data_IF_786017904670
#
_entry.id   IF_786017904670
#
_cell.length_a   1.000
_cell.length_b   1.000
_cell.length_c   1.000
_cell.angle_alpha   90.00
_cell.angle_beta   90.00
_cell.angle_gamma   90.00
#
_symmetry.space_group_name_H-M   'P 1'
#
loop_
_entity.id
_entity.type
_entity.pdbx_description
1 polymer ?
#
# COMPACT_ATOMS: atom_id res chain seq x y z
N UNK A 1 2.30 1.05 3.03
CA UNK A 1 1.47 1.59 1.71
C UNK A 1 1.80 2.92 2.15
N UNK A 2 1.40 3.39 0.70
CA UNK A 2 1.47 4.97 0.35
C UNK A 2 0.43 5.51 0.56
N UNK A 3 -0.96 5.25 0.06
CA UNK A 3 -2.45 5.40 0.34
C UNK A 3 -2.93 4.32 0.77
N UNK A 4 -4.03 4.52 1.61
CA UNK A 4 -4.98 4.14 1.77
C UNK A 4 -5.92 3.21 0.69
N UNK A 5 -5.80 1.81 0.02
CA UNK A 5 -6.24 1.19 -1.11
C UNK A 5 -4.93 0.29 -1.89
N UNK A 6 -3.79 0.78 -1.85
CA UNK A 6 -2.91 0.39 -2.31
C UNK A 6 -2.71 -1.11 -1.66
N UNK A 7 -2.97 -1.78 -0.50
CA UNK A 7 -2.55 -3.04 -0.16
C UNK A 7 -3.54 -3.95 -0.50
N UNK A 8 -5.02 -3.67 -0.89
CA UNK A 8 -5.95 -4.08 -1.83
C UNK A 8 -5.20 -4.20 -2.87
N UNK A 9 -5.10 -3.53 -3.26
CA UNK A 9 -4.49 -3.88 -4.81
C UNK A 9 -2.77 -4.66 -5.47
N UNK A 10 -2.36 -4.45 -4.02
CA UNK A 10 -0.71 -5.05 -4.45
C UNK A 10 -0.80 -6.48 -3.79
N UNK A 11 -1.26 -6.55 -2.30
CA UNK A 11 -0.69 -7.54 -1.24
C UNK A 11 -1.90 -8.01 -0.79
N UNK A 12 -3.12 -7.93 -0.84
CA UNK A 12 -3.94 -8.36 0.29
C UNK A 12 -4.24 -10.21 -0.41
N UNK A 13 -3.91 -10.30 -1.10
CA UNK A 13 -4.38 -11.88 -0.89
C UNK A 13 -3.04 -12.43 -0.12
N UNK A 14 -1.80 -12.27 -0.05
CA UNK A 14 -0.68 -12.52 0.44
C UNK A 14 -0.88 -11.99 2.38
N UNK A 15 -1.45 -10.86 2.62
CA UNK A 15 -1.97 -10.32 3.54
C UNK A 15 -2.61 -11.24 4.14
N UNK A 16 -3.72 -12.10 3.56
CA UNK A 16 -4.77 -12.83 4.32
C UNK A 16 -3.77 -14.26 4.58
N UNK A 17 -3.03 -14.57 3.34
CA UNK A 17 -2.60 -15.66 3.35
C UNK A 17 -1.14 -16.09 4.82
N UNK A 18 -0.30 -14.78 4.62
CA UNK A 18 0.33 -14.63 5.72
C UNK A 18 -0.07 -14.60 6.93
N UNK A 19 -1.27 -14.24 7.27
CA UNK A 19 -2.28 -14.15 8.57
C UNK A 19 -2.82 -15.60 9.11
N UNK A 20 -2.73 -16.54 8.16
CA UNK A 20 -3.65 -17.65 8.15
C UNK A 20 -2.52 -18.69 8.18
N UNK A 21 -1.12 -18.77 8.00
CA UNK A 21 0.03 -19.02 8.74
C UNK A 21 0.68 -18.83 9.48
N UNK A 22 -0.27 -18.29 10.27
CA UNK A 22 -0.10 -17.22 11.64
C UNK A 22 1.35 -16.18 12.13
N UNK A 23 1.68 -15.72 10.85
CA UNK A 23 2.52 -14.75 10.94
C UNK A 23 2.16 -13.02 11.40
N UNK A 24 2.56 -12.26 12.14
CA UNK A 24 2.36 -11.77 13.26
C UNK A 24 2.16 -10.15 12.02
N UNK A 25 1.12 -9.66 11.19
CA UNK A 25 1.55 -8.98 10.32
C UNK A 25 0.83 -7.52 10.70
N UNK A 26 1.93 -6.48 10.32
CA UNK A 26 1.81 -4.81 10.76
C UNK A 26 1.10 -4.53 9.19
N UNK A 27 0.54 -3.46 8.94
CA UNK A 27 0.45 -2.28 8.27
C UNK A 27 0.54 -1.14 8.68
N UNK A 28 1.51 -0.59 7.78
CA UNK A 28 1.55 0.91 8.24
C UNK A 28 1.10 1.52 6.59
N UNK A 29 -0.64 2.71 7.09
CA UNK A 29 -0.55 3.78 5.83
C UNK A 29 0.66 4.93 6.05
N UNK A 30 1.09 5.64 4.87
CA UNK A 30 2.22 6.33 4.63
C UNK A 30 1.43 8.17 4.84
N UNK A 31 0.56 7.67 4.05
CA UNK A 31 -0.39 9.35 3.41
C UNK A 31 -1.95 9.14 4.33
N UNK A 32 -2.51 9.87 4.07
CA UNK A 32 -3.70 10.32 4.31
C UNK A 32 -4.88 10.23 3.48
N UNK A 33 -4.10 10.06 2.26
CA UNK A 33 -5.31 10.12 0.74
C UNK A 33 -5.79 11.58 1.00
N UNK A 34 -6.02 12.54 1.33
CA UNK A 34 -6.76 14.03 1.35
C UNK A 34 -6.67 14.62 -0.05
N UNK A 35 -5.64 14.45 -1.23
CA UNK A 35 -5.66 14.89 -2.17
C UNK A 35 -6.64 13.89 -3.01
N UNK A 36 -6.90 12.62 -2.99
CA UNK A 36 -8.04 11.91 -3.89
C UNK A 36 -8.98 12.75 -4.52
N UNK A 37 -9.79 13.28 -3.87
CA UNK A 37 -11.14 13.79 -4.52
C UNK A 37 -10.71 15.17 -5.70
N UNK A 38 -9.91 15.87 -4.98
CA UNK A 38 -9.27 17.29 -5.84
C UNK A 38 -8.38 16.91 -6.99
N UNK A 39 -7.37 15.50 -6.99
CA UNK A 39 -6.78 15.31 -8.13
C UNK A 39 -7.48 14.16 -9.19
N UNK A 40 -8.68 14.14 -8.37
CA UNK A 40 -9.57 12.87 -9.46
C UNK A 40 -10.41 14.35 -10.48
N UNK A 41 -11.06 14.88 -9.90
CA UNK A 41 -11.75 16.62 -10.17
C UNK A 41 -10.49 16.83 -11.23
N UNK A 42 -9.65 16.99 -11.10
CA UNK A 42 -8.53 17.79 -12.07
C UNK A 42 -8.32 16.54 -13.26
N UNK A 43 -8.43 15.38 -13.31
CA UNK A 43 -8.10 14.69 -14.00
C UNK A 43 -8.93 13.67 -15.14
N UNK A 44 -10.56 14.57 -14.79
CA UNK A 44 -11.70 13.09 -14.92
C UNK A 44 -12.05 12.00 -14.72
N UNK A 45 -11.57 11.50 -13.60
CA UNK A 45 -11.01 9.97 -13.10
C UNK A 45 -12.52 9.62 -12.29
N UNK A 46 -13.25 10.99 -11.52
CA UNK A 46 -13.99 10.75 -10.67
C UNK A 46 -15.58 10.51 -10.98
N UNK A 47 -16.37 9.66 -10.91
CA UNK A 47 -17.78 9.69 -11.50
C UNK A 47 -18.64 10.34 -10.31
N UNK A 48 -19.02 11.40 -11.11
CA UNK A 48 -19.68 12.34 -10.45
C UNK A 48 -20.77 12.24 -9.33
N UNK A 49 -21.61 11.25 -10.23
CA UNK A 49 -23.17 10.86 -9.76
C UNK A 49 -23.00 10.24 -8.54
N UNK A 50 -21.99 9.31 -8.14
CA UNK A 50 -21.64 8.77 -7.11
C UNK A 50 -20.81 9.42 -6.13
N UNK A 51 -19.98 10.60 -6.20
CA UNK A 51 -19.26 11.50 -5.90
C UNK A 51 -19.56 12.84 -4.79
N UNK A 52 -21.19 13.13 -5.18
CA UNK A 52 -21.72 14.06 -4.99
C UNK A 52 -21.74 14.76 -2.88
N UNK A 53 -21.63 13.79 -2.57
CA UNK A 53 -21.28 13.94 -0.78
C UNK A 53 -19.74 14.21 -0.59
N UNK A 54 -19.05 14.34 -1.25
CA UNK A 54 -17.45 14.53 -1.38
C UNK A 54 -16.94 15.35 -2.37
N UNK A 55 -17.23 15.76 -3.06
CA UNK A 55 -17.61 16.90 -4.18
C UNK A 55 -16.85 18.20 -3.71
N UNK A 56 -17.61 18.25 -3.09
CA UNK A 56 -17.27 19.90 -2.15
C UNK A 56 -16.66 19.99 -0.66
N UNK A 57 -16.32 18.79 0.02
CA UNK A 57 -15.72 18.60 1.23
C UNK A 57 -13.83 19.21 0.87
N UNK A 58 -13.75 19.57 1.46
CA UNK A 58 -11.82 19.92 2.22
C UNK A 58 -10.99 18.37 1.95
N UNK A 59 -9.94 19.20 1.86
CA UNK A 59 -9.02 17.91 1.47
C UNK A 59 -8.64 17.38 3.02
N UNK A 60 -8.76 17.83 3.88
CA UNK A 60 -8.63 17.26 5.40
C UNK A 60 -9.81 16.61 5.81
N UNK A 61 -11.27 16.87 5.51
CA UNK A 61 -12.28 16.33 5.38
C UNK A 61 -11.64 15.09 4.82
N UNK A 62 -11.81 15.27 3.66
CA UNK A 62 -11.00 13.69 2.90
C UNK A 62 -10.22 13.05 3.41
N UNK A 63 -9.15 13.43 3.75
CA UNK A 63 -8.21 13.13 4.49
C UNK A 63 -8.62 12.06 6.10
N UNK A 64 -9.07 12.51 6.56
CA UNK A 64 -9.57 12.45 7.92
C UNK A 64 -11.58 10.55 7.43
N UNK A 65 -11.65 11.06 7.00
CA UNK A 65 -12.34 9.94 5.92
C UNK A 65 -11.42 8.66 5.03
N UNK A 66 -10.55 8.95 4.57
CA UNK A 66 -9.45 7.77 4.19
C UNK A 66 -8.86 7.38 5.31
N UNK A 67 -8.53 7.82 5.99
CA UNK A 67 -7.88 7.37 7.46
C UNK A 67 -8.88 6.16 8.14
N UNK A 68 -10.23 7.32 8.49
CA UNK A 68 -11.00 6.30 8.97
C UNK A 68 -11.54 4.75 8.33
N UNK A 69 -11.80 4.96 6.59
CA UNK A 69 -11.91 3.53 5.53
C UNK A 69 -10.26 2.93 5.68
N UNK A 70 -9.21 3.23 5.77
CA UNK A 70 -8.39 2.07 6.17
C UNK A 70 -8.64 1.92 7.23
N UNK A 71 -8.47 2.39 8.59
CA UNK A 71 -9.19 1.87 9.72
C UNK A 71 -9.98 0.56 9.38
N UNK A 72 -10.85 0.86 9.13
CA UNK A 72 -12.01 -0.32 8.72
C UNK A 72 -11.84 -1.57 8.21
N UNK A 73 -11.14 -1.00 6.79
CA UNK A 73 -10.60 -2.01 6.21
C UNK A 73 -9.07 -2.79 6.59
N UNK A 74 -8.49 -2.63 7.33
CA UNK A 74 -7.38 -3.28 8.59
C UNK A 74 -8.46 -4.12 9.04
N UNK A 75 -9.33 -3.64 10.09
CA UNK A 75 -10.31 -3.76 10.59
C UNK A 75 -10.96 -5.30 9.82
N UNK A 76 -11.20 -5.29 8.61
CA UNK A 76 -12.06 -6.29 7.89
C UNK A 76 -11.11 -7.81 7.43
N UNK A 77 -9.52 -6.69 6.83
CA UNK A 77 -8.65 -7.98 7.14
C UNK A 77 -8.33 -8.82 8.67
N UNK A 78 -8.49 -8.48 9.36
CA UNK A 78 -7.96 -8.90 10.49
C UNK A 78 -7.38 -8.29 11.61
N UNK A 79 -6.77 -7.92 11.26
CA UNK A 79 -5.50 -6.72 11.94
C UNK A 79 -5.82 -6.44 13.58
N UNK A 80 -5.08 -6.73 14.21
CA UNK A 80 -5.45 -6.31 15.35
C UNK A 80 -5.43 -4.80 15.78
N UNK A 81 -5.61 -3.69 16.15
CA UNK A 81 -5.66 -2.04 16.07
C UNK A 81 -4.07 -1.91 16.53
N UNK A 82 -3.56 -2.56 17.31
CA UNK A 82 -2.09 -2.63 17.76
C UNK A 82 -1.10 -2.68 16.43
N UNK A 83 -1.42 -3.63 15.37
CA UNK A 83 -0.76 -3.80 14.52
C UNK A 83 -1.34 -2.49 12.63
N UNK A 84 -1.69 -1.88 13.33
CA UNK A 84 -2.28 -0.44 12.42
C UNK A 84 -1.96 0.72 12.73
N UNK A 85 -0.68 0.95 11.75
CA UNK A 85 -0.17 1.99 11.60
C UNK A 85 -0.37 3.22 11.04
N UNK A 86 -0.80 4.79 10.97
CA UNK A 86 -1.02 5.70 10.53
C UNK A 86 -0.01 6.90 10.40
N UNK A 87 0.80 7.26 9.52
CA UNK A 87 1.83 8.18 9.82
C UNK A 87 1.11 9.54 9.66
N UNK A 88 -0.26 9.20 8.82
CA UNK A 88 -0.96 10.64 8.56
C UNK A 88 -0.32 11.85 7.75
N UNK A 89 1.34 11.63 6.69
CA UNK A 89 1.60 12.52 6.27
C UNK A 89 0.77 12.89 5.70
N UNK A 90 0.81 14.11 4.69
CA UNK A 90 -0.16 14.66 3.69
C UNK A 90 -0.24 13.99 2.32
N UNK A 91 -0.88 13.41 1.89
CA UNK A 91 -0.98 13.21 0.39
C UNK A 91 -0.60 14.01 -0.71
N UNK A 92 0.60 13.40 -1.48
CA UNK A 92 1.27 13.95 -2.49
C UNK A 92 2.36 14.52 -1.54
N UNK A 93 2.89 14.36 -0.48
CA UNK A 93 3.89 15.69 0.45
C UNK A 93 5.04 14.30 0.78
N UNK A 94 4.93 12.80 0.53
CA UNK A 94 5.81 11.39 1.15
C UNK A 94 7.11 11.43 1.29
N UNK A 95 7.69 12.40 -0.07
CA UNK A 95 8.91 12.79 -0.37
C UNK A 95 9.60 14.03 0.74
N UNK A 96 9.23 14.47 1.17
CA UNK A 96 9.33 15.75 2.13
C UNK A 96 9.21 15.22 3.35
N UNK A 97 8.83 13.96 3.57
CA UNK A 97 8.86 13.08 5.15
C UNK A 97 9.31 12.03 5.28
N UNK A 98 10.83 11.75 4.73
CA UNK A 98 11.35 10.63 4.51
C UNK A 98 11.98 10.48 5.75
N UNK A 99 12.53 11.48 6.40
CA UNK A 99 13.49 11.49 7.63
C UNK A 99 12.71 11.02 8.95
N UNK A 100 11.05 11.32 8.77
CA UNK A 100 9.82 11.60 9.70
C UNK A 100 9.46 9.93 9.46
N UNK A 101 9.54 9.29 8.69
CA UNK A 101 8.88 8.25 8.27
C UNK A 101 9.74 7.09 8.80
N UNK A 102 11.04 7.34 7.97
CA UNK A 102 12.28 6.33 8.50
C UNK A 102 12.27 6.37 10.24
N UNK A 103 12.18 7.52 10.92
CA UNK A 103 12.45 7.71 12.37
C UNK A 103 11.04 6.86 13.10
N UNK A 104 9.69 7.22 12.35
CA UNK A 104 8.39 6.38 12.90
C UNK A 104 8.39 4.64 12.22
N UNK A 105 8.99 4.53 11.40
CA UNK A 105 9.28 3.03 11.25
C UNK A 105 10.20 1.75 11.81
N UNK A 106 10.67 2.37 12.42
CA UNK A 106 12.14 1.92 13.14
C UNK A 106 10.76 0.75 13.99
N UNK A 107 10.61 1.44 15.23
CA UNK A 107 9.97 0.87 16.03
C UNK A 107 9.24 -0.57 15.95
N UNK A 108 8.55 -0.32 14.55
CA UNK A 108 6.94 -0.84 13.61
C UNK A 108 8.29 -2.54 12.91
N UNK A 109 9.46 -2.04 12.39
CA UNK A 109 9.99 -2.59 11.35
C UNK A 109 10.96 -3.77 12.10
N UNK A 110 11.80 -3.46 13.03
CA UNK A 110 12.75 -3.92 13.99
C UNK A 110 13.21 -5.45 14.52
N UNK A 111 11.88 -6.16 13.66
CA UNK A 111 12.08 -7.61 14.02
C UNK A 111 11.19 -8.27 13.06
N UNK A 112 10.92 -7.58 12.07
CA UNK A 112 10.16 -8.13 10.62
C UNK A 112 11.35 -8.66 10.07
N UNK A 113 10.63 -9.80 9.95
CA UNK A 113 11.65 -11.11 9.00
C UNK A 113 11.08 -10.82 7.25
N UNK A 114 9.64 -10.29 6.96
CA UNK A 114 9.11 -9.95 5.78
C UNK A 114 9.02 -8.31 5.82
N UNK A 115 9.23 -7.17 4.78
CA UNK A 115 8.71 -5.93 4.76
C UNK A 115 8.43 -5.63 2.95
N UNK A 116 7.19 -5.46 3.37
CA UNK A 116 6.34 -5.22 1.49
C UNK A 116 5.99 -3.91 1.20
N UNK A 117 6.83 -3.93 0.23
CA UNK A 117 6.95 -2.34 -0.16
C UNK A 117 6.61 -2.34 -1.72
N UNK A 118 6.27 -0.88 -1.98
CA UNK A 118 5.92 -0.96 -3.56
C UNK A 118 7.39 -0.34 -4.16
N UNK A 119 7.32 -0.69 -5.45
CA UNK A 119 8.96 -0.47 -6.22
C UNK A 119 9.02 0.65 -6.29
N UNK A 120 10.80 1.29 -6.33
CA UNK A 120 10.87 2.33 -6.53
C UNK A 120 10.49 2.83 -7.94
N UNK A 121 10.24 1.96 -9.21
CA UNK A 121 10.31 2.05 -10.37
C UNK A 121 8.77 2.50 -10.29
N UNK A 122 8.11 3.18 -9.85
CA UNK A 122 7.05 4.33 -10.01
C UNK A 122 6.93 5.43 -10.64
N UNK A 123 6.17 5.89 -11.24
CA UNK A 123 5.99 7.63 -11.15
C UNK A 123 4.82 8.29 -9.80
N UNK A 124 4.62 7.82 -9.07
CA UNK A 124 3.94 8.48 -8.28
C UNK A 124 5.31 8.65 -7.17
N UNK A 125 5.04 10.19 -6.56
CA UNK A 125 6.09 10.17 -5.57
C UNK A 125 6.07 10.07 -4.10
N UNK A 126 4.92 9.31 -3.86
CA UNK A 126 4.77 9.16 -2.69
C UNK A 126 4.98 7.67 -2.30
N UNK A 127 5.15 7.18 -3.60
CA UNK A 127 5.07 5.35 -3.68
C UNK A 127 6.75 5.56 -3.46
N UNK A 128 7.17 6.13 -4.24
CA UNK A 128 8.89 6.57 -4.32
C UNK A 128 9.31 6.79 -2.40
N UNK A 129 8.14 7.73 -1.53
CA UNK A 129 8.95 8.22 -0.82
C UNK A 129 9.01 7.10 0.40
N UNK A 130 7.59 6.12 0.04
CA UNK A 130 7.04 4.65 1.01
C UNK A 130 8.37 3.47 0.72
N UNK A 131 8.84 3.64 -0.62
CA UNK A 131 9.96 2.65 -0.74
C UNK A 131 10.86 2.73 0.46
N UNK A 132 11.76 4.27 -0.28
CA UNK A 132 12.49 5.04 0.45
C UNK A 132 12.65 5.34 1.71
N UNK A 133 11.69 5.16 2.95
CA UNK A 133 11.19 5.24 3.74
C UNK A 133 11.91 3.95 4.66
N UNK A 134 10.92 3.33 4.25
CA UNK A 134 11.11 1.31 4.71
C UNK A 134 12.73 0.79 4.27
N UNK A 135 13.47 1.40 3.09
CA UNK A 135 14.43 0.78 2.91
C UNK A 135 15.40 1.21 3.74
N UNK A 136 15.60 2.60 3.99
CA UNK A 136 16.27 3.55 4.90
C UNK A 136 16.55 2.96 6.19
N UNK A 137 14.81 2.79 6.91
CA UNK A 137 14.71 2.21 8.57
C UNK A 137 15.29 0.67 8.45
N UNK A 138 15.32 0.45 7.43
CA UNK A 138 15.75 -1.23 7.92
C UNK A 138 17.30 -0.91 7.63
N UNK A 139 18.22 -0.46 6.40
CA UNK A 139 19.65 -0.09 6.51
C UNK A 139 20.12 0.28 8.32
N UNK A 140 19.13 1.31 8.73
CA UNK A 140 19.97 2.16 9.99
C UNK A 140 19.58 0.94 10.95
N UNK A 141 18.65 -0.01 11.02
CA UNK A 141 18.43 -1.29 11.95
C UNK A 141 19.48 -2.15 11.81
N UNK A 142 20.15 -2.42 10.47
CA UNK A 142 20.79 -3.22 10.20
C UNK A 142 20.07 -4.51 9.81
N UNK A 143 18.89 -4.56 9.17
CA UNK A 143 17.59 -5.99 8.99
C UNK A 143 18.15 -6.82 8.07
N UNK A 144 19.38 -7.34 7.84
CA UNK A 144 20.39 -7.99 6.84
C UNK A 144 19.61 -9.55 6.48
N UNK A 145 18.61 -10.09 7.50
CA UNK A 145 17.91 -11.47 6.97
C UNK A 145 16.34 -10.64 7.09
N UNK A 146 15.87 -9.31 6.30
CA UNK A 146 14.93 -9.43 6.28
C UNK A 146 14.57 -8.84 5.16
N UNK A 147 13.54 -9.98 4.10
CA UNK A 147 12.99 -10.14 2.82
C UNK A 147 12.34 -9.06 2.94
N UNK A 148 12.76 -8.21 1.38
CA UNK A 148 12.01 -7.36 0.66
C UNK A 148 10.88 -7.93 -0.17
N UNK A 149 9.20 -7.62 -0.02
CA UNK A 149 8.23 -8.12 -1.33
C UNK A 149 8.14 -6.25 -1.98
N UNK A 150 9.07 -6.24 -2.98
CA UNK A 150 8.69 -5.17 -3.52
C UNK A 150 7.63 -5.44 -4.41
N UNK A 151 6.50 -4.67 -4.72
CA UNK A 151 5.44 -4.81 -5.58
C UNK A 151 5.24 -3.48 -6.64
N UNK A 152 4.70 -3.89 -7.74
CA UNK A 152 4.32 -2.69 -8.82
C UNK A 152 3.03 -2.79 -9.12
N UNK A 153 2.61 -1.84 -8.74
CA UNK A 153 1.74 -0.60 -9.30
C UNK A 153 1.48 0.33 -10.41
N UNK A 154 0.97 0.43 -11.11
CA UNK A 154 1.24 1.36 -12.13
C UNK A 154 2.28 0.91 -13.60
N UNK A 155 3.40 0.79 -12.73
CA UNK A 155 4.21 0.17 -13.68
C UNK A 155 5.16 -1.25 -13.99
N UNK A 156 5.46 -1.75 -14.73
CA UNK A 156 5.91 -3.33 -14.57
C UNK A 156 7.08 -3.38 -13.87
N UNK A 157 7.07 -4.53 -13.34
CA UNK A 157 7.83 -5.18 -11.89
C UNK A 157 9.02 -5.12 -12.96
N UNK A 158 10.04 -4.00 -12.46
CA UNK A 158 11.61 -4.39 -13.06
C UNK A 158 12.61 -5.27 -12.15
N UNK A 159 12.49 -6.45 -11.76
CA UNK A 159 13.49 -7.42 -11.17
C UNK A 159 13.60 -8.67 -11.90
N UNK A 160 14.36 -8.65 -11.77
CA UNK A 160 15.31 -10.08 -12.59
C UNK A 160 13.95 -11.55 -12.90
N UNK A 161 14.31 -12.25 -13.19
CA UNK A 161 13.39 -13.20 -13.20
C UNK A 161 13.73 -14.29 -12.17
N UNK A 162 14.49 -14.58 -11.55
CA UNK A 162 15.24 -15.50 -10.60
C UNK A 162 14.77 -14.45 -9.03
N UNK A 163 14.93 -13.03 -9.13
CA UNK A 163 14.45 -12.34 -7.69
C UNK A 163 12.68 -12.32 -7.60
N UNK A 164 11.93 -13.04 -8.55
CA UNK A 164 10.52 -12.66 -9.10
C UNK A 164 9.75 -14.09 -8.55
N UNK A 165 8.88 -13.76 -7.44
CA UNK A 165 7.73 -15.04 -6.51
C UNK A 165 6.74 -14.74 -7.28
N UNK A 166 5.83 -15.35 -7.56
CA UNK A 166 4.30 -15.23 -7.35
C UNK A 166 3.70 -15.92 -6.02
N UNK A 167 2.76 -15.23 -5.56
CA UNK A 167 1.96 -15.78 -4.08
C UNK A 167 0.75 -16.53 -4.88
N UNK A 168 -0.04 -17.20 -4.83
CA UNK A 168 -1.30 -18.01 -5.41
C UNK A 168 -1.99 -17.05 -3.97
N UNK A 169 -3.41 -16.37 -4.53
CA UNK A 169 -4.39 -16.01 -3.87
C UNK A 169 -5.31 -16.32 -4.18
N UNK A 170 -5.73 -17.29 -5.27
CA UNK A 170 -7.37 -17.75 -5.45
C UNK A 170 -8.47 -18.00 -4.54
N UNK A 171 -7.99 -18.43 -3.40
CA UNK A 171 -8.85 -18.80 -2.61
C UNK A 171 -9.81 -17.83 -1.92
N UNK A 172 -8.65 -16.07 -1.53
CA UNK A 172 -9.17 -14.97 -0.99
C UNK A 172 -10.07 -14.15 -2.23
N UNK A 173 -10.19 -13.81 -3.01
CA UNK A 173 -10.28 -13.20 -3.71
C UNK A 173 -11.70 -12.13 -3.51
N UNK A 174 -12.62 -13.18 -3.68
CA UNK A 174 -13.94 -12.43 -2.95
C UNK A 174 -13.41 -11.93 -1.49
N UNK A 175 -12.88 -12.58 -0.98
CA UNK A 175 -13.21 -11.74 0.34
C UNK A 175 -12.03 -10.48 0.02
N UNK A 176 -11.24 -10.37 -0.24
CA UNK A 176 -11.06 -8.72 -1.28
C UNK A 176 -11.91 -8.13 -1.34
N UNK A 177 -12.54 -9.01 -2.95
CA UNK A 177 -13.25 -7.55 -3.34
C UNK A 177 -14.36 -7.15 -2.26
N UNK A 178 -15.20 -7.98 -1.31
CA UNK A 178 -15.52 -7.76 -0.53
C UNK A 178 -14.84 -6.18 0.55
N UNK A 179 -13.83 -6.70 0.92
CA UNK A 179 -13.02 -5.68 1.78
C UNK A 179 -12.65 -4.34 1.25
N UNK A 180 -12.40 -4.86 -0.34
CA UNK A 180 -12.57 -2.81 -1.12
C UNK A 180 -13.63 -1.80 -1.15
N UNK A 181 -14.87 -2.75 -1.16
CA UNK A 181 -16.09 -1.80 -0.81
C UNK A 181 -16.29 -0.79 0.58
N UNK A 182 -14.94 -1.17 1.28
CA UNK A 182 -14.93 -0.34 2.74
C UNK A 182 -14.18 1.11 2.03
N UNK A 183 -13.56 0.88 1.08
CA UNK A 183 -12.82 2.35 0.24
C UNK A 183 -13.74 3.12 0.04
N UNK A 184 -15.15 4.10 0.14
CA UNK A 184 -15.65 4.17 -0.92
C UNK A 184 -14.90 5.34 -1.44
N UNK A 185 -14.62 6.18 -1.14
CA UNK A 185 -13.92 7.36 -1.54
C UNK A 185 -13.04 6.62 -2.60
N UNK A 186 -12.85 5.95 -2.77
CA UNK A 186 -11.88 5.17 -3.52
C UNK A 186 -12.29 4.67 -4.86
N UNK A 187 -14.21 3.97 -4.50
CA UNK A 187 -14.58 3.53 -5.32
C UNK A 187 -14.96 4.52 -6.42
N UNK A 188 -15.12 5.73 -6.03
CA UNK A 188 -15.48 6.84 -6.63
C UNK A 188 -14.81 6.91 -7.94
N UNK A 189 -13.38 6.53 -8.13
CA UNK A 189 -12.68 6.93 -9.19
C UNK A 189 -12.78 5.25 -10.26
N UNK A 190 -12.74 5.81 -12.00
CA UNK A 190 -13.37 5.16 -12.99
C UNK A 190 -12.23 4.15 -13.03
N UNK A 191 -10.59 4.35 -12.82
CA UNK A 191 -10.05 2.93 -12.83
C UNK A 191 -9.97 2.16 -11.37
N UNK A 192 -10.37 2.79 -10.37
CA UNK A 192 -10.23 1.96 -9.33
C UNK A 192 -11.41 1.16 -9.67
N UNK A 193 -12.84 1.42 -9.39
CA UNK A 193 -13.72 0.99 -9.59
C UNK A 193 -13.50 -0.12 -10.82
N UNK A 194 -13.20 -0.20 -12.13
CA UNK A 194 -12.71 -1.43 -13.31
C UNK A 194 -11.93 -2.02 -12.29
N UNK A 195 -10.53 -1.89 -11.05
CA UNK A 195 -9.38 -2.38 -10.81
C UNK A 195 -10.48 -3.15 -9.79
N UNK A 196 -10.98 -2.25 -9.26
CA UNK A 196 -12.12 -3.66 -8.15
C UNK A 196 -12.84 -4.84 -8.71
N UNK A 197 -13.78 -5.00 -9.71
CA UNK A 197 -14.19 -5.34 -10.48
C UNK A 197 -13.56 -6.55 -10.80
N UNK A 198 -12.14 -6.56 -11.40
CA UNK A 198 -11.25 -7.26 -11.81
C UNK A 198 -10.65 -8.35 -10.39
N UNK A 199 -10.79 -8.13 -9.21
CA UNK A 199 -10.31 -8.70 -8.10
C UNK A 199 -10.47 -10.15 -8.13
N UNK A 200 -12.01 -10.23 -8.30
CA UNK A 200 -12.80 -11.74 -8.33
C UNK A 200 -11.87 -12.49 -9.65
N UNK A 201 -11.26 -12.13 -10.44
CA UNK A 201 -10.66 -12.54 -11.08
C UNK A 201 -8.82 -12.89 -11.26
N UNK A 202 -8.08 -11.95 -9.89
CA UNK A 202 -7.08 -12.62 -9.70
C UNK A 202 -6.66 -13.42 -8.83
N UNK A 203 -5.48 -14.70 -9.45
CA UNK A 203 -5.14 -15.43 -9.08
C UNK A 203 -3.57 -15.30 -8.13
N UNK A 204 -3.20 -14.36 -8.34
CA UNK A 204 -1.81 -14.48 -8.05
C UNK A 204 -1.08 -13.06 -7.89
N UNK A 205 -0.56 -12.83 -6.66
CA UNK A 205 0.55 -11.49 -6.49
C UNK A 205 1.77 -11.99 -7.20
N UNK A 206 2.05 -10.81 -7.49
CA UNK A 206 3.59 -10.99 -8.23
C UNK A 206 4.29 -9.88 -7.12
N UNK A 207 6.51 -10.03 -6.76
CA UNK A 207 6.49 -9.65 -5.86
C UNK A 207 8.31 -9.93 -6.82
N UNK A 208 8.76 -8.84 -6.41
CA UNK A 208 10.58 -9.06 -6.81
C UNK A 208 10.43 -8.99 -5.05
N UNK A 209 11.15 -10.20 -4.93
CA UNK A 209 12.03 -10.52 -3.60
C UNK A 209 13.40 -9.77 -3.53
N UNK A 210 13.95 -8.84 -2.34
CA UNK A 210 15.26 -8.76 -2.30
C UNK A 210 16.05 -8.98 -0.78
N UNK A 211 16.71 -8.72 -0.59
CA UNK A 211 17.73 -8.02 0.78
C UNK A 211 18.68 -6.85 0.73
N UNK A 212 18.78 -6.86 2.06
CA UNK A 212 19.18 -5.31 2.44
C UNK A 212 21.02 -5.69 1.26
N UNK A 213 21.60 -6.94 0.90
CA UNK A 213 22.54 -6.77 0.36
C UNK A 213 22.35 -6.57 -1.34
N UNK A 214 21.21 -6.82 -1.73
CA UNK A 214 20.64 -6.32 -2.92
C UNK A 214 20.50 -4.94 -3.59
N UNK A 215 20.60 -3.88 -2.08
CA UNK A 215 20.21 -2.81 -2.30
C UNK A 215 21.21 -1.65 -3.09
N UNK A 216 20.58 -1.35 -3.93
CA UNK A 216 21.91 -0.40 -4.69
C UNK A 216 22.56 -1.19 -5.85
N UNK A 217 22.13 -2.60 -6.41
CA UNK A 217 22.46 -3.32 -7.26
C UNK A 217 21.38 -3.73 -8.17
N UNK A 218 20.30 -3.20 -7.94
CA UNK A 218 18.96 -3.31 -8.58
C UNK A 218 18.15 -2.06 -9.01
N UNK A 219 17.64 -1.87 -9.81
CA UNK A 219 16.79 -0.69 -10.49
C UNK A 219 16.02 -0.41 -9.33
N UNK A 220 15.15 -1.49 -8.77
CA UNK A 220 14.40 -1.53 -8.10
C UNK A 220 14.25 -1.75 -6.79
N UNK A 221 15.62 -1.59 -6.26
CA UNK A 221 15.70 -2.15 -4.72
C UNK A 221 17.21 -1.56 -4.12
#
# INVERSE_FOLDING_TARGET
MPHPDDEVFSCSGSILKWMEEGHTVHIVYVTDNRALITWGKKHDQIIEEEAKDYLYLSEEEIGKIGLKEARNVAKAFGFPNSNVHLFEFHDQDAMNQIDNGVNLSKNIIKNSDRIVIPSDNNNHPDHQATHTIAKNAAIELNLVNAEFYVYAIYNLMKAPMEKQVKVRISDYRYKIYEIMKLYKTQLLFKDTRLGWQTLTRKRSERFGVFSLKDAGNYYNF
#
